data_IF_540468225919
#
_entry.id   IF_540468225919
#
_cell.length_a   1.000
_cell.length_b   1.000
_cell.length_c   1.000
_cell.angle_alpha   90.00
_cell.angle_beta   90.00
_cell.angle_gamma   90.00
#
_symmetry.space_group_name_H-M   'P 1'
#
loop_
_entity.id
_entity.type
_entity.pdbx_description
1 polymer ?
#
# COMPACT_ATOMS: atom_id res chain seq x y z
N UNK A 1 -64.25 10.79 -9.12
CA UNK A 1 -64.14 11.92 -8.85
C UNK A 1 -63.24 11.99 -7.55
N UNK A 2 -61.85 11.91 -8.07
CA UNK A 2 -60.67 12.17 -6.75
C UNK A 2 -59.68 12.28 -8.03
N UNK A 3 -59.14 13.27 -8.61
CA UNK A 3 -57.67 13.42 -8.89
C UNK A 3 -56.56 13.45 -8.52
N UNK A 4 -56.14 12.12 -7.96
CA UNK A 4 -54.76 12.60 -7.43
C UNK A 4 -53.43 12.49 -8.29
N UNK A 5 -52.98 13.62 -8.97
CA UNK A 5 -51.47 14.21 -9.05
C UNK A 5 -50.43 13.35 -8.78
N UNK A 6 -49.99 12.69 -9.40
CA UNK A 6 -48.53 11.87 -9.22
C UNK A 6 -47.98 12.92 -9.86
N UNK A 7 -46.94 13.65 -8.69
CA UNK A 7 -45.81 14.46 -9.34
C UNK A 7 -44.58 13.54 -9.99
N UNK A 8 -44.40 13.86 -11.02
CA UNK A 8 -43.25 13.28 -11.93
C UNK A 8 -41.90 13.70 -11.05
N UNK A 9 -41.01 13.62 -10.19
CA UNK A 9 -39.57 13.72 -10.28
C UNK A 9 -39.33 13.49 -10.78
N UNK A 10 -38.65 14.01 -11.89
CA UNK A 10 -37.89 13.84 -12.75
C UNK A 10 -36.01 14.39 -11.84
N UNK A 11 -35.48 13.13 -11.90
CA UNK A 11 -34.09 12.93 -11.79
C UNK A 11 -33.34 13.71 -12.41
N UNK A 12 -32.57 14.91 -11.96
CA UNK A 12 -32.22 15.97 -12.35
C UNK A 12 -30.35 15.11 -12.55
N UNK A 13 -30.12 14.19 -13.56
CA UNK A 13 -29.05 14.25 -13.39
C UNK A 13 -28.07 15.03 -12.95
N UNK A 14 -27.52 15.60 -12.26
CA UNK A 14 -26.93 16.64 -12.32
C UNK A 14 -26.38 17.14 -10.95
N UNK A 15 -25.66 15.94 -10.61
CA UNK A 15 -24.44 16.22 -9.34
C UNK A 15 -23.28 15.40 -8.99
N UNK A 16 -23.02 14.69 -10.53
CA UNK A 16 -21.51 14.40 -10.98
C UNK A 16 -20.62 15.83 -9.95
N UNK A 17 -20.04 16.15 -8.79
CA UNK A 17 -19.51 16.72 -8.97
C UNK A 17 -18.22 16.47 -9.17
N UNK A 18 -17.38 17.15 -10.13
CA UNK A 18 -15.43 17.30 -10.48
C UNK A 18 -15.26 16.47 -9.27
N UNK A 19 -14.20 14.96 -9.56
CA UNK A 19 -13.56 14.91 -8.95
C UNK A 19 -12.55 15.93 -8.85
N UNK A 20 -12.40 16.58 -7.96
CA UNK A 20 -11.69 17.55 -7.85
C UNK A 20 -10.63 16.56 -7.66
N UNK A 21 -10.00 17.31 -8.94
CA UNK A 21 -8.03 17.07 -9.00
C UNK A 21 -7.63 17.23 -7.70
N UNK A 22 -7.07 16.63 -6.40
CA UNK A 22 -6.47 17.37 -5.63
C UNK A 22 -5.41 17.46 -6.35
N UNK A 23 -5.22 18.67 -6.57
CA UNK A 23 -3.42 19.25 -7.06
C UNK A 23 -2.57 18.66 -5.39
N UNK A 24 -1.92 17.73 -5.73
CA UNK A 24 -0.89 17.38 -5.28
C UNK A 24 0.01 19.07 -5.15
N UNK A 25 -0.24 19.83 -4.36
CA UNK A 25 0.21 20.76 -3.68
C UNK A 25 1.77 19.89 -3.02
N UNK A 26 2.88 20.27 -4.26
CA UNK A 26 4.18 19.81 -3.41
C UNK A 26 4.35 21.06 -2.66
N UNK A 27 3.56 20.87 -1.01
CA UNK A 27 3.91 21.57 -0.32
C UNK A 27 4.28 20.66 1.16
N UNK A 28 4.51 19.46 0.96
CA UNK A 28 5.02 19.14 2.04
C UNK A 28 6.43 18.80 1.67
N UNK A 29 6.70 20.41 1.58
CA UNK A 29 8.95 19.97 1.84
C UNK A 29 9.01 19.82 3.28
N UNK A 30 9.31 18.99 3.15
CA UNK A 30 10.00 18.30 4.68
C UNK A 30 10.25 19.61 5.13
N UNK A 31 10.68 19.93 6.29
CA UNK A 31 11.18 21.37 6.65
C UNK A 31 12.61 21.39 6.59
N UNK A 32 13.70 22.05 5.31
CA UNK A 32 14.72 21.81 5.22
C UNK A 32 15.32 21.71 6.90
N UNK A 33 15.55 21.19 7.35
CA UNK A 33 16.28 21.29 8.77
C UNK A 33 17.61 22.67 8.23
N UNK A 34 17.65 23.62 8.28
CA UNK A 34 18.68 24.21 8.06
C UNK A 34 19.89 24.39 9.36
N UNK A 35 20.18 22.56 8.47
CA UNK A 35 21.93 22.28 8.86
C UNK A 35 23.15 23.29 8.49
N UNK A 36 23.25 24.06 9.18
CA UNK A 36 24.00 25.29 8.97
C UNK A 36 25.58 23.56 9.22
N UNK A 37 26.16 24.04 7.55
CA UNK A 37 27.27 23.12 7.47
C UNK A 37 28.45 23.59 8.82
N UNK A 38 29.01 22.22 9.53
CA UNK A 38 29.89 22.80 10.39
C UNK A 38 31.00 23.58 9.74
N UNK A 39 31.26 24.79 10.60
CA UNK A 39 32.48 25.28 10.07
C UNK A 39 34.07 24.68 10.14
N UNK A 40 34.19 23.63 10.91
CA UNK A 40 35.07 22.63 10.71
C UNK A 40 34.55 21.57 10.12
N UNK A 41 35.63 20.71 9.91
CA UNK A 41 35.25 19.42 9.08
C UNK A 41 36.35 18.31 9.69
N UNK A 42 36.01 17.53 11.06
CA UNK A 42 36.97 16.53 11.74
C UNK A 42 36.15 15.52 11.62
N UNK A 43 36.74 14.15 10.96
CA UNK A 43 36.87 12.57 11.02
C UNK A 43 35.01 12.39 11.49
N UNK A 44 35.11 12.86 12.58
CA UNK A 44 34.14 12.10 13.66
C UNK A 44 32.47 13.05 12.56
N UNK A 45 32.99 14.57 12.92
CA UNK A 45 31.78 15.20 12.01
C UNK A 45 31.62 14.60 10.76
N UNK A 46 31.77 14.33 10.16
CA UNK A 46 32.26 13.96 8.83
C UNK A 46 31.36 12.48 9.23
N UNK A 47 31.53 11.76 9.65
CA UNK A 47 30.98 10.38 9.52
C UNK A 47 29.58 10.81 10.13
N UNK A 48 29.04 11.29 11.04
CA UNK A 48 28.24 11.55 12.14
C UNK A 48 27.02 12.34 10.82
N UNK A 49 27.79 13.38 10.06
CA UNK A 49 27.24 13.92 8.89
C UNK A 49 26.69 12.99 7.48
N UNK A 50 27.44 12.03 6.97
CA UNK A 50 27.13 10.92 6.12
C UNK A 50 26.15 10.27 6.82
N UNK A 51 26.14 9.74 8.12
CA UNK A 51 25.13 8.65 8.35
C UNK A 51 23.87 9.02 8.81
N UNK A 52 23.89 10.67 8.80
CA UNK A 52 22.58 11.22 8.47
C UNK A 52 21.93 11.51 7.53
N UNK A 53 22.67 11.71 6.27
CA UNK A 53 22.55 12.08 5.00
C UNK A 53 22.43 11.06 3.72
N UNK A 54 23.28 9.89 4.19
CA UNK A 54 23.79 9.02 3.12
C UNK A 54 22.08 8.36 2.49
N UNK A 55 21.67 8.59 1.15
CA UNK A 55 20.92 8.02 0.52
C UNK A 55 20.72 6.41 1.14
N UNK A 56 21.70 5.69 0.65
CA UNK A 56 22.02 4.10 0.37
C UNK A 56 21.75 3.63 1.94
N UNK A 57 21.92 4.37 2.89
CA UNK A 57 21.54 3.66 4.52
C UNK A 57 20.33 4.11 4.64
N UNK A 58 19.63 5.02 4.30
CA UNK A 58 18.22 5.31 4.83
C UNK A 58 17.39 4.55 3.64
N UNK A 59 17.35 3.96 2.48
CA UNK A 59 16.77 2.83 1.97
C UNK A 59 17.11 1.56 2.97
N UNK A 60 18.59 1.02 3.33
CA UNK A 60 18.86 -0.17 3.73
C UNK A 60 17.85 0.12 5.29
N UNK A 61 17.61 1.38 6.03
CA UNK A 61 17.27 0.85 7.16
C UNK A 61 15.21 1.30 6.75
N UNK A 62 14.73 1.74 5.57
CA UNK A 62 13.64 1.37 5.00
C UNK A 62 13.18 -0.02 4.85
N UNK A 63 13.88 -0.72 3.90
CA UNK A 63 14.16 -2.34 4.03
C UNK A 63 14.09 -2.91 5.54
N UNK A 64 14.85 -2.51 5.85
CA UNK A 64 14.54 -3.16 7.17
C UNK A 64 13.20 -2.90 8.36
N UNK A 65 12.41 -1.97 8.00
CA UNK A 65 11.46 -1.25 8.44
C UNK A 65 10.08 -2.35 7.72
N UNK A 66 10.62 -2.18 6.38
CA UNK A 66 9.74 -3.37 5.34
C UNK A 66 9.66 -4.78 6.02
N UNK A 67 10.79 -5.18 6.08
CA UNK A 67 10.80 -6.93 6.67
C UNK A 67 10.31 -7.20 8.42
N UNK A 68 10.35 -5.78 8.83
CA UNK A 68 9.35 -6.07 10.40
C UNK A 68 7.80 -6.20 9.96
N UNK A 69 7.62 -5.17 8.83
CA UNK A 69 5.97 -4.89 8.63
C UNK A 69 5.74 -6.28 8.07
N UNK A 70 6.56 -7.48 7.60
CA UNK A 70 6.61 -8.95 6.83
C UNK A 70 6.50 -9.98 7.94
N UNK A 71 7.06 -9.66 8.56
CA UNK A 71 7.00 -10.21 10.30
C UNK A 71 5.20 -9.84 10.76
N UNK A 72 4.90 -8.84 10.98
CA UNK A 72 3.69 -8.76 11.23
C UNK A 72 2.60 -8.98 10.51
N UNK A 73 3.15 -8.87 9.03
CA UNK A 73 1.63 -9.95 8.08
C UNK A 73 2.07 -11.14 8.60
N UNK A 74 2.84 -11.79 8.48
CA UNK A 74 2.87 -12.85 8.54
C UNK A 74 2.51 -13.70 9.80
N UNK A 75 2.52 -12.89 10.63
CA UNK A 75 1.77 -13.26 11.72
C UNK A 75 0.03 -13.42 11.92
N UNK A 76 -0.10 -12.03 11.05
CA UNK A 76 -1.52 -11.47 10.81
C UNK A 76 -2.04 -13.29 9.98
N UNK A 77 -1.58 -13.45 9.35
CA UNK A 77 -2.07 -14.87 8.82
C UNK A 77 -2.05 -15.84 9.64
N UNK A 78 -1.94 -15.65 10.84
CA UNK A 78 -2.70 -16.68 11.52
C UNK A 78 -4.15 -16.79 12.21
N UNK A 79 -4.80 -15.28 11.42
CA UNK A 79 -6.19 -14.89 11.60
C UNK A 79 -6.83 -15.34 10.48
N UNK A 80 -8.49 -15.32 10.72
CA UNK A 80 -9.27 -15.82 9.83
C UNK A 80 -8.69 -14.54 8.45
N UNK A 81 -9.29 -14.76 7.35
CA UNK A 81 -9.75 -14.06 6.44
C UNK A 81 -10.93 -13.60 6.38
N UNK A 82 -11.44 -12.00 6.02
CA UNK A 82 -12.83 -11.97 6.25
C UNK A 82 -12.70 -11.04 4.83
N UNK A 83 -13.55 -11.76 3.57
CA UNK A 83 -13.83 -11.15 2.24
C UNK A 83 -15.30 -11.15 2.17
N UNK A 84 -15.72 -9.52 1.70
CA UNK A 84 -17.27 -9.58 1.90
C UNK A 84 -17.52 -8.63 0.25
N UNK A 85 -18.45 -9.59 -0.51
CA UNK A 85 -18.34 -9.48 -1.82
C UNK A 85 -19.62 -9.47 -2.52
N UNK A 86 -20.46 -7.67 -2.79
CA UNK A 86 -21.41 -7.45 -3.35
C UNK A 86 -21.19 -7.47 -5.01
N UNK A 87 -22.12 -7.86 -5.71
CA UNK A 87 -22.36 -7.78 -6.85
C UNK A 87 -23.55 -7.42 -7.51
N UNK A 88 -23.91 -6.71 -8.77
CA UNK A 88 -25.27 -6.42 -9.13
C UNK A 88 -25.01 -6.13 -10.48
N UNK A 89 -26.07 -6.86 -10.83
CA UNK A 89 -26.03 -6.74 -12.13
C UNK A 89 -27.81 -6.29 -12.73
N UNK A 90 -27.59 -5.70 -13.47
CA UNK A 90 -28.70 -4.90 -14.73
C UNK A 90 -28.31 -5.64 -16.18
N UNK A 91 -29.52 -6.66 -15.91
CA UNK A 91 -29.32 -6.73 -17.74
C UNK A 91 -30.94 -6.51 -18.49
N UNK A 92 -30.74 -5.55 -19.34
CA UNK A 92 -32.37 -4.71 -20.07
C UNK A 92 -31.67 -5.63 -21.52
N UNK A 93 -33.19 -6.38 -21.74
CA UNK A 93 -33.24 -7.78 -23.30
C UNK A 93 -34.08 -6.58 -23.52
N UNK A 94 -34.26 -5.83 -24.42
CA UNK A 94 -35.56 -5.00 -25.38
C UNK A 94 -35.85 -5.77 -26.19
N UNK A 95 -34.95 -6.85 -26.66
CA UNK A 95 -35.69 -7.73 -27.81
C UNK A 95 -36.57 -9.30 -27.21
N UNK A 96 -36.58 -9.50 -25.79
CA UNK A 96 -37.20 -10.41 -24.90
C UNK A 96 -38.26 -10.78 -25.78
N UNK A 97 -38.77 -11.80 -26.60
CA UNK A 97 -40.40 -11.99 -26.47
C UNK A 97 -40.41 -12.49 -25.31
N UNK A 98 -41.90 -12.08 -25.15
CA UNK A 98 -42.64 -12.58 -23.67
C UNK A 98 -42.83 -14.22 -23.75
N UNK A 99 -41.99 -14.98 -23.13
CA UNK A 99 -41.95 -16.91 -23.32
C UNK A 99 -43.04 -16.85 -22.24
N UNK A 100 -44.46 -17.23 -22.74
CA UNK A 100 -45.56 -17.48 -21.75
C UNK A 100 -45.51 -19.14 -21.32
N UNK A 101 -44.96 -19.54 -20.54
CA UNK A 101 -44.69 -21.08 -19.40
C UNK A 101 -46.18 -21.23 -18.80
N UNK A 102 -47.03 -22.50 -19.88
CA UNK A 102 -47.86 -23.31 -19.74
C UNK A 102 -47.44 -24.52 -18.17
N UNK A 103 -47.76 -24.43 -17.24
CA UNK A 103 -47.52 -25.39 -16.66
C UNK A 103 -49.17 -25.77 -15.89
N UNK A 104 -49.20 -27.08 -16.51
CA UNK A 104 -51.08 -27.20 -16.31
C UNK A 104 -51.95 -26.24 -16.58
N UNK A 105 -52.78 -25.81 -15.37
CA UNK A 105 -53.55 -25.05 -15.63
C UNK A 105 -53.50 -23.41 -15.09
N UNK A 106 -52.62 -23.27 -15.09
CA UNK A 106 -51.89 -21.70 -14.29
C UNK A 106 -50.48 -21.35 -15.50
N UNK A 107 -51.15 -20.18 -16.02
CA UNK A 107 -50.36 -19.46 -17.17
C UNK A 107 -49.87 -18.05 -16.88
N UNK A 108 -48.19 -18.32 -16.88
CA UNK A 108 -47.65 -17.46 -16.36
C UNK A 108 -46.75 -16.96 -17.14
N UNK A 109 -46.81 -15.54 -17.51
CA UNK A 109 -46.88 -14.15 -18.68
C UNK A 109 -45.47 -13.58 -17.63
N UNK A 110 -44.09 -13.99 -17.94
CA UNK A 110 -43.36 -12.69 -17.48
C UNK A 110 -43.25 -11.46 -18.56
N UNK A 111 -43.07 -10.83 -18.36
CA UNK A 111 -42.80 -9.62 -19.54
C UNK A 111 -41.65 -8.78 -19.03
N UNK A 112 -40.90 -8.76 -18.00
CA UNK A 112 -39.72 -7.71 -17.80
C UNK A 112 -38.18 -8.12 -18.49
N UNK A 113 -38.29 -6.82 -19.20
CA UNK A 113 -37.68 -6.24 -20.17
C UNK A 113 -36.26 -5.92 -19.31
N UNK A 114 -36.67 -5.75 -18.20
CA UNK A 114 -35.20 -5.40 -17.03
C UNK A 114 -35.52 -6.23 -16.24
N UNK A 115 -33.98 -6.92 -15.85
CA UNK A 115 -33.79 -7.80 -14.91
C UNK A 115 -32.79 -7.28 -14.10
N UNK A 116 -32.95 -7.32 -12.55
CA UNK A 116 -32.33 -6.94 -11.37
C UNK A 116 -31.73 -7.91 -10.70
N UNK A 117 -30.61 -8.38 -10.60
CA UNK A 117 -30.02 -9.06 -9.92
C UNK A 117 -29.20 -9.13 -9.29
N UNK A 118 -28.85 -9.04 -7.60
CA UNK A 118 -28.09 -8.76 -6.38
C UNK A 118 -27.41 -9.57 -5.59
N UNK A 119 -26.37 -10.11 -5.51
CA UNK A 119 -25.68 -10.84 -4.89
C UNK A 119 -24.97 -10.13 -3.71
N UNK A 120 -24.94 -10.52 -2.17
CA UNK A 120 -24.56 -10.03 -1.49
C UNK A 120 -23.74 -11.38 -0.77
N UNK A 121 -22.36 -11.41 -0.49
CA UNK A 121 -21.95 -12.50 0.29
C UNK A 121 -20.45 -11.88 1.35
N UNK A 122 -20.55 -12.59 2.37
CA UNK A 122 -19.53 -12.61 3.07
C UNK A 122 -18.83 -13.98 3.70
N UNK A 123 -17.75 -13.64 3.66
CA UNK A 123 -16.83 -15.07 3.31
C UNK A 123 -15.95 -14.82 4.34
N UNK A 124 -15.76 -15.81 5.06
CA UNK A 124 -14.50 -16.34 6.40
C UNK A 124 -14.10 -17.75 5.92
N UNK A 125 -12.73 -17.45 5.87
CA UNK A 125 -11.85 -18.14 5.72
C UNK A 125 -10.56 -18.70 6.81
N UNK A 126 -10.76 -19.31 7.47
CA UNK A 126 -9.56 -20.32 8.50
C UNK A 126 -8.69 -21.47 8.32
N UNK A 127 -7.59 -21.45 8.19
CA UNK A 127 -7.11 -22.36 7.97
C UNK A 127 -6.39 -23.16 9.45
N UNK A 128 -7.00 -23.76 10.00
CA UNK A 128 -6.54 -24.31 11.27
C UNK A 128 -5.01 -24.97 11.78
N UNK A 129 -4.93 -25.44 10.81
CA UNK A 129 -3.75 -26.55 10.40
C UNK A 129 -3.30 -27.00 9.27
N UNK A 130 -2.07 -26.77 8.79
CA UNK A 130 -1.52 -26.48 7.63
C UNK A 130 0.22 -27.34 7.90
N UNK A 131 0.31 -28.12 8.09
CA UNK A 131 1.59 -28.69 8.99
C UNK A 131 2.48 -27.93 9.47
N UNK A 132 2.41 -26.77 10.46
CA UNK A 132 3.12 -26.12 11.22
C UNK A 132 3.98 -25.37 9.91
N UNK A 133 3.44 -25.10 8.53
CA UNK A 133 4.11 -24.03 7.23
C UNK A 133 3.75 -22.86 8.09
N UNK A 134 2.90 -22.64 8.63
CA UNK A 134 2.68 -21.00 8.79
C UNK A 134 3.41 -20.51 10.37
N UNK A 135 4.05 -21.51 10.91
CA UNK A 135 4.87 -21.19 11.99
C UNK A 135 6.07 -21.01 11.27
N UNK A 136 6.66 -22.21 10.84
CA UNK A 136 7.63 -21.92 9.99
C UNK A 136 8.19 -20.65 8.71
N UNK A 137 7.00 -20.46 8.65
CA UNK A 137 6.83 -18.71 7.54
C UNK A 137 6.92 -17.61 8.59
N UNK A 138 6.50 -17.68 9.44
CA UNK A 138 7.14 -16.67 10.62
C UNK A 138 8.52 -16.73 11.39
N UNK A 139 8.78 -17.91 11.21
CA UNK A 139 10.33 -18.02 11.87
C UNK A 139 11.68 -17.66 10.67
N UNK A 140 10.54 -17.93 9.14
CA UNK A 140 11.88 -17.31 8.44
C UNK A 140 11.70 -15.70 8.25
N UNK A 141 10.43 -15.36 8.58
CA UNK A 141 10.22 -13.81 8.16
C UNK A 141 10.91 -13.09 8.83
N UNK A 142 11.36 -13.41 10.34
CA UNK A 142 11.98 -12.91 11.51
C UNK A 142 13.62 -13.05 11.01
N UNK A 143 13.89 -14.27 10.65
CA UNK A 143 15.13 -14.29 10.45
C UNK A 143 15.60 -13.31 9.13
N UNK A 144 14.85 -13.26 7.79
CA UNK A 144 14.78 -12.14 7.16
C UNK A 144 14.91 -10.22 8.19
N UNK A 145 13.90 -10.47 8.27
CA UNK A 145 14.24 -9.22 9.22
C UNK A 145 15.50 -8.88 9.87
N UNK A 146 16.10 -9.71 10.81
CA UNK A 146 17.30 -10.03 11.42
C UNK A 146 18.74 -9.64 9.88
N UNK A 147 18.23 -10.37 8.94
CA UNK A 147 19.10 -9.97 7.79
C UNK A 147 19.08 -8.60 7.29
N UNK A 148 18.12 -7.90 7.62
CA UNK A 148 17.94 -6.79 7.07
C UNK A 148 18.33 -5.96 8.03
N UNK A 149 18.11 -5.97 9.41
CA UNK A 149 19.32 -5.78 10.32
C UNK A 149 20.56 -5.39 10.36
N UNK A 150 21.14 -6.47 10.20
CA UNK A 150 22.55 -6.56 9.84
C UNK A 150 22.67 -5.82 7.96
N UNK A 151 22.34 -5.76 7.45
CA UNK A 151 22.78 -5.07 6.58
C UNK A 151 23.00 -3.60 6.80
N UNK A 152 22.02 -3.08 7.12
CA UNK A 152 22.17 -1.74 8.11
C UNK A 152 23.50 -1.60 8.85
N UNK A 153 23.52 -2.36 9.26
CA UNK A 153 24.93 -2.30 10.33
C UNK A 153 25.95 -2.35 9.70
N UNK A 154 26.36 -3.50 8.54
CA UNK A 154 27.15 -3.38 7.66
C UNK A 154 27.55 -2.54 6.42
N UNK A 155 26.46 -1.48 6.23
CA UNK A 155 26.24 -0.38 5.03
C UNK A 155 26.76 0.41 6.09
N UNK A 156 26.56 0.81 7.57
CA UNK A 156 27.11 1.92 8.21
C UNK A 156 28.51 1.60 8.44
N UNK A 157 28.92 0.71 9.45
CA UNK A 157 30.49 0.28 9.20
C UNK A 157 31.39 0.52 7.62
N UNK A 158 30.49 0.48 6.27
CA UNK A 158 31.23 -0.04 5.16
C UNK A 158 31.27 2.14 4.66
N UNK A 159 30.67 2.69 4.93
CA UNK A 159 30.41 3.99 5.32
C UNK A 159 31.11 4.95 5.84
N UNK A 160 31.56 4.23 7.21
CA UNK A 160 32.70 5.02 8.09
C UNK A 160 33.72 4.78 8.05
N UNK A 161 34.44 3.72 7.15
CA UNK A 161 35.43 2.79 6.78
C UNK A 161 35.77 3.57 5.56
N UNK A 162 35.01 3.93 4.30
CA UNK A 162 34.61 4.63 3.14
C UNK A 162 35.37 6.14 3.47
N UNK A 163 34.48 6.65 4.39
CA UNK A 163 34.73 8.32 5.29
C UNK A 163 36.71 8.33 5.74
N UNK A 164 36.62 7.12 6.28
CA UNK A 164 38.08 7.50 7.20
C UNK A 164 39.52 6.83 6.17
N UNK A 165 38.89 6.61 5.22
CA UNK A 165 39.99 6.11 4.29
C UNK A 165 40.29 7.57 2.83
N UNK A 166 38.95 8.26 2.45
CA UNK A 166 38.90 9.28 1.93
C UNK A 166 39.54 10.35 2.77
N UNK A 167 38.85 10.51 3.95
CA UNK A 167 39.84 11.62 5.13
C UNK A 167 41.21 11.43 5.46
N UNK A 168 41.80 10.29 5.48
CA UNK A 168 43.30 10.22 5.68
C UNK A 168 44.10 10.36 4.31
N UNK A 169 43.54 10.21 2.82
CA UNK A 169 44.03 10.40 1.90
C UNK A 169 44.15 12.01 1.22
N UNK A 170 42.94 12.91 2.33
CA UNK A 170 42.87 14.62 1.92
C UNK A 170 43.84 15.17 2.85
N UNK A 171 44.14 14.27 3.77
CA UNK A 171 45.24 14.83 5.42
C UNK A 171 46.83 14.55 3.86
N UNK A 172 46.88 13.36 3.71
CA UNK A 172 48.26 13.18 2.96
C UNK A 172 48.06 14.23 1.69
N UNK A 173 47.81 14.36 1.11
CA UNK A 173 47.42 15.14 0.00
C UNK A 173 47.80 16.63 0.03
N UNK A 174 47.15 17.46 1.62
CA UNK A 174 47.44 18.30 1.90
C UNK A 174 48.95 18.42 2.29
N UNK A 175 49.46 17.59 3.17
CA UNK A 175 51.03 17.80 3.70
C UNK A 175 52.04 17.85 2.41
N UNK A 176 50.93 16.61 1.22
CA UNK A 176 52.39 16.63 0.00
C UNK A 176 52.19 17.89 -0.67
N UNK A 177 51.62 19.32 -0.35
CA UNK A 177 51.40 20.20 -1.09
C UNK A 177 52.30 21.12 -0.31
N UNK A 178 52.79 21.21 0.82
CA UNK A 178 53.23 21.99 1.80
C UNK A 178 54.60 21.52 2.08
N UNK A 179 55.14 20.43 0.73
CA UNK A 179 56.53 20.22 0.50
C UNK A 179 56.76 20.75 -0.65
#
# INVERSE_FOLDING_TARGET
VASACVGSTTLRAQDAAPIASQELTASDAAPEADTALPAQWDLQTCIDYALQHNITLKRNRISAESAEVDVKTAKAALFPSLSASISQRIVNRPNSESGTIISGDNITSSSSKTSYNGSYGIDANWTLYNGSKRLNTIKQQQLNNRIAELNVAESENSIEESIAQIYVQILYAAEAVKV
#
